data_IF_339455780712
#
_entry.id   IF_339455780712
#
_cell.length_a   1.000
_cell.length_b   1.000
_cell.length_c   1.000
_cell.angle_alpha   90.00
_cell.angle_beta   90.00
_cell.angle_gamma   90.00
#
_symmetry.space_group_name_H-M   'P 1'
#
loop_
_entity.id
_entity.type
_entity.pdbx_description
1 polymer ?
#
# COMPACT_ATOMS: atom_id res chain seq x y z
N UNK A 1 4.28 6.11 5.02
CA UNK A 1 5.09 5.51 4.51
C UNK A 1 6.36 5.23 5.29
N UNK A 2 7.37 6.36 6.10
CA UNK A 2 8.26 5.93 6.45
C UNK A 2 8.48 4.74 7.42
N UNK A 3 7.89 4.40 8.05
CA UNK A 3 7.77 3.66 9.51
C UNK A 3 8.02 2.18 8.79
N UNK A 4 7.21 1.82 8.07
CA UNK A 4 6.82 0.63 7.23
C UNK A 4 7.54 0.16 6.45
N UNK A 5 8.16 1.06 5.63
CA UNK A 5 9.26 0.01 4.46
C UNK A 5 10.83 0.57 5.11
N UNK A 6 10.69 1.05 6.52
CA UNK A 6 12.56 1.13 6.95
C UNK A 6 12.70 -0.54 7.01
N UNK A 7 11.95 -0.76 7.32
CA UNK A 7 12.62 -2.54 7.79
C UNK A 7 12.72 -2.83 6.33
N UNK A 8 11.78 -2.70 5.22
CA UNK A 8 12.10 -3.31 4.03
C UNK A 8 13.30 -2.77 3.40
N UNK A 9 13.19 -1.84 3.66
CA UNK A 9 14.48 -1.13 3.13
C UNK A 9 16.09 -1.60 3.84
N UNK A 10 16.01 -1.77 5.03
CA UNK A 10 16.87 -2.49 5.39
C UNK A 10 17.56 -3.65 4.99
N UNK A 11 16.35 -4.54 4.37
CA UNK A 11 16.29 -5.85 3.61
C UNK A 11 17.14 -6.12 2.43
N UNK A 12 16.37 -5.17 1.58
CA UNK A 12 17.28 -4.23 0.63
C UNK A 12 18.43 -3.94 0.50
N UNK A 13 18.92 -3.34 1.15
CA UNK A 13 20.20 -2.82 1.51
C UNK A 13 21.22 -4.47 1.99
N UNK A 14 21.02 -4.94 2.66
CA UNK A 14 21.51 -6.45 2.81
C UNK A 14 21.53 -7.78 1.85
N UNK A 15 20.55 -7.16 1.10
CA UNK A 15 20.33 -8.06 0.16
C UNK A 15 21.10 -9.16 -0.62
N UNK A 16 22.42 -8.73 -1.02
CA UNK A 16 23.30 -9.85 -1.10
C UNK A 16 24.16 -10.78 -0.38
N UNK A 17 23.83 -10.46 1.25
CA UNK A 17 24.41 -11.34 2.06
C UNK A 17 23.18 -12.45 2.25
N UNK A 18 22.26 -12.29 1.60
CA UNK A 18 21.21 -13.50 1.60
C UNK A 18 20.82 -13.94 0.07
N UNK A 19 21.61 -13.99 -0.52
CA UNK A 19 21.50 -14.20 -2.24
C UNK A 19 21.73 -16.00 -1.36
N UNK A 20 21.01 -16.99 -2.44
CA UNK A 20 20.61 -18.36 -2.63
C UNK A 20 20.56 -18.92 -1.30
N UNK A 21 20.28 -18.32 -0.11
CA UNK A 21 20.00 -18.80 1.33
C UNK A 21 18.46 -19.17 1.22
N UNK A 22 17.95 -20.45 2.51
CA UNK A 22 16.67 -21.09 3.02
C UNK A 22 16.02 -19.62 2.96
N UNK A 23 16.50 -18.44 3.54
CA UNK A 23 15.55 -17.13 4.08
C UNK A 23 14.68 -16.36 2.48
N UNK A 24 15.42 -16.81 1.59
CA UNK A 24 14.86 -16.28 0.20
C UNK A 24 13.56 -16.61 -0.10
N UNK A 25 13.13 -17.86 0.04
CA UNK A 25 12.41 -18.58 -0.13
C UNK A 25 11.07 -18.77 1.04
N UNK A 26 11.58 -18.31 2.14
CA UNK A 26 10.71 -18.30 3.34
C UNK A 26 10.02 -16.68 3.04
N UNK A 27 11.02 -15.57 3.09
CA UNK A 27 10.41 -14.19 2.23
C UNK A 27 9.55 -14.21 1.53
N UNK A 28 9.90 -15.27 0.41
CA UNK A 28 8.63 -15.04 -0.46
C UNK A 28 7.71 -15.57 0.00
N UNK A 29 7.27 -16.85 0.60
CA UNK A 29 6.25 -17.70 0.88
C UNK A 29 5.46 -16.62 1.97
N UNK A 30 6.21 -16.50 3.11
CA UNK A 30 5.76 -14.92 3.84
C UNK A 30 4.77 -13.90 3.01
N UNK A 31 5.64 -13.10 2.19
CA UNK A 31 4.91 -12.19 1.38
C UNK A 31 4.20 -12.63 0.10
N UNK A 32 4.31 -13.55 -0.48
CA UNK A 32 2.53 -13.95 -1.17
C UNK A 32 1.52 -14.01 -0.15
N UNK A 33 1.86 -14.71 1.41
CA UNK A 33 0.50 -15.14 2.29
C UNK A 33 -0.22 -13.56 3.03
N UNK A 34 1.05 -12.50 3.17
CA UNK A 34 0.14 -11.38 3.57
C UNK A 34 0.08 -10.68 2.41
N UNK A 35 0.53 -10.97 1.59
CA UNK A 35 -0.27 -9.75 0.64
C UNK A 35 -1.74 -10.41 0.23
N UNK A 36 -1.99 -11.87 0.24
CA UNK A 36 -3.38 -12.84 -0.22
C UNK A 36 -4.37 -12.32 1.24
N UNK A 37 -3.93 -12.24 2.72
CA UNK A 37 -4.32 -12.09 3.51
C UNK A 37 -5.03 -10.46 3.50
N UNK A 38 -4.44 -9.55 3.60
CA UNK A 38 -4.42 -8.56 3.55
C UNK A 38 -5.59 -7.75 2.22
N UNK A 39 -5.41 -8.43 1.14
CA UNK A 39 -6.41 -8.32 0.22
C UNK A 39 -7.68 -8.57 0.76
N UNK A 40 -7.71 -9.78 1.06
CA UNK A 40 -8.57 -10.01 1.73
C UNK A 40 -9.98 -9.66 2.59
N UNK A 41 -9.09 -9.10 3.76
CA UNK A 41 -9.89 -8.69 4.88
C UNK A 41 -10.03 -7.03 4.39
N UNK A 42 -9.40 -6.56 3.47
CA UNK A 42 -9.72 -4.96 2.86
C UNK A 42 -11.35 -4.91 2.66
N UNK A 43 -11.56 -6.26 1.86
CA UNK A 43 -12.68 -6.23 1.10
C UNK A 43 -14.07 -6.04 2.56
N UNK A 44 -13.53 -6.42 3.77
CA UNK A 44 -14.60 -6.20 4.64
C UNK A 44 -14.75 -5.00 5.73
N UNK A 45 -13.86 -4.08 5.65
CA UNK A 45 -13.15 -3.01 6.06
C UNK A 45 -14.24 -2.00 5.59
N UNK A 46 -15.27 -0.82 6.67
CA UNK A 46 -15.64 0.28 6.27
C UNK A 46 -14.95 1.40 6.23
N UNK A 47 -14.18 1.69 7.16
CA UNK A 47 -13.37 3.00 7.59
C UNK A 47 -11.91 2.98 5.92
N UNK A 48 -12.43 4.24 5.65
CA UNK A 48 -11.15 4.59 4.85
C UNK A 48 -10.02 4.44 4.96
N UNK A 49 -9.76 5.06 6.33
CA UNK A 49 -8.15 4.84 6.46
C UNK A 49 -7.53 3.50 6.99
N UNK A 50 -8.43 2.05 7.13
CA UNK A 50 -8.29 0.82 7.44
C UNK A 50 -8.02 0.11 5.99
N UNK A 51 -8.72 0.43 4.91
CA UNK A 51 -8.56 0.33 3.84
C UNK A 51 -7.33 0.66 2.73
N UNK A 52 -7.51 1.74 3.02
CA UNK A 52 -5.72 2.57 2.67
C UNK A 52 -4.51 2.00 3.26
N UNK A 53 -4.88 1.60 4.72
CA UNK A 53 -3.77 0.90 5.44
C UNK A 53 -3.51 -0.66 5.08
N UNK A 54 -4.38 -1.34 4.80
CA UNK A 54 -4.68 -2.89 4.43
C UNK A 54 -3.81 -3.44 3.30
N UNK A 55 -4.20 -2.26 1.95
CA UNK A 55 -3.32 -2.12 0.92
C UNK A 55 -2.45 -1.80 1.21
N UNK A 56 -1.63 -0.67 2.25
CA UNK A 56 -0.72 -0.89 1.88
C UNK A 56 0.24 -2.07 2.20
N UNK A 57 -0.12 -2.73 3.18
CA UNK A 57 0.12 -4.26 3.61
C UNK A 57 0.29 -4.90 2.74
N UNK A 58 -0.56 -5.27 1.63
CA UNK A 58 -0.59 -5.65 0.13
C UNK A 58 0.45 -5.56 -0.26
N UNK A 59 0.98 -4.47 -0.66
CA UNK A 59 1.41 -4.03 -1.85
C UNK A 59 3.50 -4.17 -0.56
N UNK A 60 3.70 -4.17 0.34
CA UNK A 60 4.84 -4.41 1.25
C UNK A 60 4.94 -6.29 1.14
N UNK A 61 3.56 -6.71 1.58
CA UNK A 61 3.95 -8.29 1.08
C UNK A 61 4.23 -8.40 -0.24
N UNK A 62 4.12 -8.13 -1.20
CA UNK A 62 4.39 -7.97 -2.69
C UNK A 62 6.01 -7.51 -2.65
N UNK A 63 6.34 -6.23 -2.05
CA UNK A 63 7.78 -6.29 -2.37
C UNK A 63 8.70 -6.89 -1.58
N UNK A 64 8.03 -7.42 -0.50
CA UNK A 64 8.99 -8.55 0.34
C UNK A 64 9.36 -10.10 -0.36
N UNK A 65 7.87 -10.27 -1.26
CA UNK A 65 7.99 -11.55 -1.95
C UNK A 65 9.05 -11.38 -3.17
N UNK A 66 9.05 -10.16 -4.11
CA UNK A 66 10.02 -9.97 -5.32
C UNK A 66 11.41 -9.94 -4.35
N UNK A 67 11.84 -9.44 -3.18
CA UNK A 67 13.04 -9.22 -2.83
C UNK A 67 13.05 -11.34 -2.19
N UNK A 68 12.22 -11.94 -2.12
CA UNK A 68 12.44 -13.01 -2.25
C UNK A 68 12.95 -13.69 -3.14
N UNK A 69 12.47 -13.31 -4.24
CA UNK A 69 12.85 -13.81 -5.89
C UNK A 69 14.14 -13.34 -6.12
N UNK A 70 15.06 -12.04 -5.21
CA UNK A 70 16.87 -11.66 -5.83
C UNK A 70 16.30 -10.08 -6.70
N UNK A 71 14.94 -10.07 -6.94
CA UNK A 71 15.09 -8.61 -7.63
C UNK A 71 14.83 -7.58 -6.69
N UNK A 72 15.95 -7.28 -5.93
CA UNK A 72 16.17 -5.84 -4.97
C UNK A 72 15.82 -4.68 -5.58
N UNK A 73 16.68 -4.35 -7.07
CA UNK A 73 16.26 -2.72 -7.83
C UNK A 73 14.68 -2.89 -8.38
N UNK A 74 14.20 -3.66 -8.44
CA UNK A 74 12.96 -4.08 -9.00
C UNK A 74 11.79 -3.92 -7.83
N UNK A 75 12.12 -4.17 -6.31
CA UNK A 75 11.93 -4.05 -5.05
C UNK A 75 12.09 -2.70 -4.48
N UNK A 76 12.87 -1.82 -4.62
CA UNK A 76 13.05 -0.74 -4.42
C UNK A 76 12.85 0.49 -5.16
N UNK A 77 12.75 0.20 -6.81
CA UNK A 77 11.68 0.97 -7.46
C UNK A 77 10.45 1.07 -7.07
N UNK A 78 9.67 -0.23 -6.47
CA UNK A 78 7.64 -0.56 -6.21
C UNK A 78 8.17 0.10 -5.18
N UNK A 79 9.02 -0.01 -4.11
CA UNK A 79 8.71 0.50 -2.82
C UNK A 79 8.45 2.66 -3.14
N UNK A 80 9.18 3.00 -3.93
CA UNK A 80 9.45 4.32 -3.90
C UNK A 80 8.38 4.61 -4.75
N UNK A 81 7.81 4.24 -5.82
CA UNK A 81 6.28 4.45 -6.66
C UNK A 81 5.17 4.23 -5.52
N UNK A 82 5.33 3.17 -4.76
CA UNK A 82 4.04 3.12 -3.69
C UNK A 82 4.20 4.12 -2.53
N UNK A 83 5.29 4.46 -2.06
CA UNK A 83 5.28 5.48 -1.68
C UNK A 83 4.73 6.92 -1.81
N UNK A 84 5.13 7.26 -2.94
CA UNK A 84 4.31 8.34 -3.76
C UNK A 84 2.87 8.06 -3.59
N UNK A 85 2.16 7.15 -4.28
CA UNK A 85 0.75 7.71 -4.51
C UNK A 85 0.25 6.74 -3.04
N UNK A 86 0.56 5.67 -2.11
CA UNK A 86 0.27 6.08 -0.44
C UNK A 86 -0.18 7.59 -0.34
N UNK A 87 0.95 8.30 -0.06
CA UNK A 87 1.11 9.52 0.45
C UNK A 87 0.13 10.18 -0.28
N UNK A 88 -0.31 10.45 -1.37
CA UNK A 88 -1.34 10.63 -2.44
C UNK A 88 -2.65 10.56 -1.97
N UNK A 89 -2.95 9.37 -1.46
CA UNK A 89 -4.05 8.45 -1.15
C UNK A 89 -4.41 9.12 0.32
N UNK A 90 -3.42 9.12 1.14
CA UNK A 90 -3.65 9.69 2.49
C UNK A 90 -4.25 11.19 2.45
N UNK A 91 -3.26 11.68 1.73
CA UNK A 91 -3.69 13.25 1.66
C UNK A 91 -5.20 13.55 1.79
N UNK A 92 -5.50 12.74 0.34
CA UNK A 92 -7.02 13.09 -0.20
C UNK A 92 -8.13 12.37 0.53
N UNK A 93 -7.82 11.13 1.01
CA UNK A 93 -8.66 10.39 2.22
C UNK A 93 -8.82 11.33 3.37
N UNK A 94 -7.64 12.06 3.68
CA UNK A 94 -7.78 13.51 5.47
C UNK A 94 -8.93 14.38 4.64
N UNK A 95 -8.52 14.56 2.92
CA UNK A 95 -9.42 15.92 2.98
C UNK A 95 -10.98 15.30 2.88
N UNK A 96 -11.03 14.15 2.23
CA UNK A 96 -12.95 13.56 2.78
C UNK A 96 -12.84 13.78 4.22
N UNK A 97 -12.58 13.20 5.01
CA UNK A 97 -12.60 13.05 6.60
C UNK A 97 -13.21 14.54 7.06
N UNK A 98 -12.17 15.61 6.75
CA UNK A 98 -12.19 16.81 6.78
C UNK A 98 -13.93 17.46 6.60
N UNK A 99 -14.33 17.25 5.21
CA UNK A 99 -15.13 17.58 4.23
C UNK A 99 -16.38 17.40 5.24
N UNK A 100 -16.43 15.90 5.54
CA UNK A 100 -17.17 15.04 6.16
C UNK A 100 -17.30 15.06 7.64
N UNK A 101 -17.03 15.97 8.55
CA UNK A 101 -17.08 16.66 9.37
C UNK A 101 -16.17 15.42 10.52
N UNK A 102 -15.62 14.49 9.90
CA UNK A 102 -14.67 13.57 10.93
C UNK A 102 -15.17 12.30 10.68
N UNK A 103 -16.25 12.31 9.61
CA UNK A 103 -16.85 10.94 9.54
C UNK A 103 -15.82 9.79 8.92
N UNK A 104 -15.44 8.60 8.72
CA UNK A 104 -14.63 7.84 8.23
C UNK A 104 -15.08 7.01 7.20
N UNK A 105 -16.25 6.29 7.76
CA UNK A 105 -16.90 5.07 6.82
C UNK A 105 -17.79 5.15 5.92
N UNK A 106 -17.12 4.95 4.86
CA UNK A 106 -17.27 5.10 3.40
C UNK A 106 -19.11 5.02 3.03
N UNK A 107 -19.53 4.38 3.59
CA UNK A 107 -21.05 4.09 3.68
C UNK A 107 -21.54 5.51 3.77
N UNK A 108 -21.53 6.06 4.53
CA UNK A 108 -21.50 7.69 4.70
C UNK A 108 -21.27 8.31 3.04
N UNK A 109 -20.55 8.29 2.49
CA UNK A 109 -19.27 9.04 1.37
C UNK A 109 -20.36 8.89 0.25
N UNK A 110 -21.36 10.34 0.32
CA UNK A 110 -22.23 9.97 -0.73
C UNK A 110 -22.01 11.33 -1.67
N UNK A 111 -22.19 11.31 -3.22
CA UNK A 111 -21.88 12.50 -4.24
C UNK A 111 -20.39 13.08 -3.68
N UNK A 112 -19.56 12.66 -3.55
CA UNK A 112 -18.19 13.49 -3.18
C UNK A 112 -17.65 14.17 -4.57
N UNK A 113 -17.67 13.39 -5.78
CA UNK A 113 -17.55 14.17 -7.44
C UNK A 113 -18.65 15.19 -7.44
N UNK A 114 -19.56 15.79 -6.78
CA UNK A 114 -19.98 17.01 -6.74
C UNK A 114 -19.56 18.22 -6.08
N UNK A 115 -19.14 17.56 -4.84
CA UNK A 115 -18.27 18.49 -3.54
C UNK A 115 -16.93 18.69 -3.85
N UNK A 116 -16.45 17.85 -3.92
CA UNK A 116 -14.75 17.66 -4.52
C UNK A 116 -14.21 17.38 -5.69
N UNK A 117 -14.54 17.71 -6.64
CA UNK A 117 -14.08 17.05 -7.92
C UNK A 117 -12.60 17.01 -8.25
N UNK A 118 -11.49 17.99 -7.68
CA UNK A 118 -10.42 18.02 -7.85
C UNK A 118 -9.88 16.70 -6.87
N UNK A 119 -10.34 16.48 -5.90
CA UNK A 119 -9.84 15.37 -5.03
C UNK A 119 -10.09 14.12 -5.55
N UNK A 120 -11.54 14.10 -5.58
CA UNK A 120 -12.18 12.88 -6.14
C UNK A 120 -11.45 12.19 -7.28
N UNK A 121 -10.91 13.09 -8.85
CA UNK A 121 -10.28 12.92 -9.28
C UNK A 121 -8.64 12.54 -9.51
N UNK A 122 -8.30 13.05 -8.42
CA UNK A 122 -6.60 12.49 -8.03
C UNK A 122 -6.44 11.55 -7.24
N UNK A 123 -7.58 11.15 -6.28
CA UNK A 123 -8.23 10.01 -6.09
C UNK A 123 -8.06 8.70 -6.43
N UNK A 124 -9.05 8.55 -7.63
CA UNK A 124 -9.09 8.03 -8.50
C UNK A 124 -7.76 7.89 -9.24
N UNK A 125 -6.73 8.97 -9.62
CA UNK A 125 -5.53 8.35 -10.58
C UNK A 125 -4.85 7.84 -9.87
N UNK A 126 -4.91 7.91 -8.05
CA UNK A 126 -3.86 7.13 -7.11
C UNK A 126 -4.23 5.80 -7.26
N UNK A 127 -5.15 5.33 -7.30
CA UNK A 127 -5.92 4.43 -7.08
C UNK A 127 -5.48 3.72 -8.25
N UNK A 128 -5.96 3.78 -9.42
CA UNK A 128 -5.73 3.26 -10.95
C UNK A 128 -4.33 2.92 -10.91
N UNK A 129 -3.36 4.07 -10.55
CA UNK A 129 -2.00 3.51 -10.41
C UNK A 129 -1.37 2.90 -9.24
N UNK A 130 -2.27 2.30 -8.57
CA UNK A 130 -1.88 1.44 -7.43
C UNK A 130 -2.48 -0.27 -7.92
N UNK A 131 -3.22 -0.33 -8.62
CA UNK A 131 -4.21 -1.40 -9.46
C UNK A 131 -3.39 -2.30 -10.08
N UNK A 132 -2.00 -1.47 -11.06
CA UNK A 132 -1.13 -1.88 -11.80
C UNK A 132 -0.05 -0.75 -11.69
#
# INVERSE_FOLDING_TARGET
>A
STLVTAGIYILIRYSEYFYNSLFMNFMFFIGGLTMFMSGFLANFENDIKKIIALSTLSQLGLIFSVLGIGFSDLAYFHLLSHAMFKSVLFMCAGKFIYSLKGIQDIRYYSNLFKMLPITSMIFISSTFSLCG
#
